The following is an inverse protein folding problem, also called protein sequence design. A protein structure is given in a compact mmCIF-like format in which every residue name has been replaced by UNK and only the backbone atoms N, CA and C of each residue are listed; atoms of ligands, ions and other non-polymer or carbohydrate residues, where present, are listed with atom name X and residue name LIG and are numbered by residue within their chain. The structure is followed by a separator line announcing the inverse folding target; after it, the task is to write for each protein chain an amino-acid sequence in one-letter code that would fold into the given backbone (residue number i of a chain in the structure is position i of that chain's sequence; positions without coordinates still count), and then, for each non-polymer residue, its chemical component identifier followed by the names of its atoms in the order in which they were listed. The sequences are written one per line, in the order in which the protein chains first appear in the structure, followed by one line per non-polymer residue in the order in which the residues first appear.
data_IF_793751224738
#
_entry.id   IF_793751224738
#
_cell.length_a   1.000
_cell.length_b   1.000
_cell.length_c   1.000
_cell.angle_alpha   90.00
_cell.angle_beta   90.00
_cell.angle_gamma   90.00
#
_symmetry.space_group_name_H-M   'P 1'
#
loop_
_entity.id
_entity.type
_entity.pdbx_description
1 polymer ?
#
# COMPACT_ATOMS: atom_id res chain seq x y z
N UNK A 1 -75.73 -20.91 -29.99
CA UNK A 1 -74.49 -20.48 -29.24
C UNK A 1 -73.11 -21.87 -29.88
N UNK A 2 -72.60 -20.34 -30.41
CA UNK A 2 -71.37 -20.87 -31.34
C UNK A 2 -70.00 -21.73 -30.35
N UNK A 3 -70.13 -22.63 -30.57
CA UNK A 3 -69.27 -23.66 -30.13
C UNK A 3 -67.96 -23.77 -30.95
N UNK A 4 -67.17 -22.76 -30.39
CA UNK A 4 -65.62 -22.10 -30.82
C UNK A 4 -64.67 -23.19 -31.14
N UNK A 5 -64.83 -23.73 -31.81
CA UNK A 5 -63.83 -24.69 -31.99
C UNK A 5 -62.22 -24.98 -32.32
N UNK A 6 -61.39 -24.86 -31.10
CA UNK A 6 -60.15 -24.54 -30.67
C UNK A 6 -59.37 -25.74 -31.67
N UNK A 7 -58.36 -25.25 -32.68
CA UNK A 7 -57.81 -26.05 -33.22
C UNK A 7 -56.63 -26.82 -32.71
N UNK A 8 -57.24 -28.07 -32.06
CA UNK A 8 -56.31 -29.19 -31.79
C UNK A 8 -54.45 -29.00 -32.19
N UNK A 9 -53.89 -28.51 -31.58
CA UNK A 9 -52.21 -28.69 -32.44
C UNK A 9 -51.96 -30.21 -32.72
N UNK A 10 -51.58 -30.21 -34.08
CA UNK A 10 -51.32 -31.54 -34.16
C UNK A 10 -49.57 -31.88 -33.30
N UNK A 11 -48.87 -32.72 -33.38
CA UNK A 11 -47.70 -33.74 -33.46
C UNK A 11 -46.84 -33.01 -33.68
N UNK A 12 -47.11 -33.02 -35.34
CA UNK A 12 -46.11 -31.97 -35.94
C UNK A 12 -45.82 -30.89 -35.64
N UNK A 13 -47.07 -29.85 -35.79
CA UNK A 13 -46.81 -28.61 -35.49
C UNK A 13 -46.11 -28.52 -33.79
N UNK A 14 -45.94 -29.48 -32.86
CA UNK A 14 -45.38 -28.99 -31.66
C UNK A 14 -44.11 -28.88 -31.96
N UNK A 15 -43.59 -30.06 -32.66
CA UNK A 15 -42.24 -30.55 -33.39
C UNK A 15 -41.60 -29.14 -33.87
N UNK A 16 -42.50 -28.59 -34.75
CA UNK A 16 -41.98 -27.17 -35.99
C UNK A 16 -41.76 -26.13 -34.67
N UNK A 17 -42.59 -25.66 -33.48
CA UNK A 17 -42.48 -24.91 -32.94
C UNK A 17 -41.59 -25.27 -31.63
N UNK A 18 -41.54 -26.29 -31.49
CA UNK A 18 -40.15 -26.69 -30.40
C UNK A 18 -39.06 -26.39 -30.93
N UNK A 19 -38.63 -26.82 -32.61
CA UNK A 19 -37.93 -26.47 -33.50
C UNK A 19 -37.40 -25.13 -33.97
N UNK A 20 -38.08 -24.25 -34.11
CA UNK A 20 -38.07 -22.96 -33.99
C UNK A 20 -37.79 -22.22 -32.57
N UNK A 21 -38.58 -22.45 -31.48
CA UNK A 21 -37.75 -22.24 -30.03
C UNK A 21 -36.71 -22.59 -29.66
N UNK A 22 -35.75 -23.75 -29.96
CA UNK A 22 -34.68 -23.81 -30.00
C UNK A 22 -33.75 -22.92 -31.08
N UNK A 23 -34.05 -22.60 -32.34
CA UNK A 23 -32.91 -22.22 -33.14
C UNK A 23 -32.89 -20.99 -32.79
N UNK A 24 -33.97 -20.31 -31.96
CA UNK A 24 -34.47 -18.45 -31.75
C UNK A 24 -33.39 -18.89 -30.50
N UNK A 25 -33.29 -19.61 -29.88
CA UNK A 25 -32.52 -19.31 -28.50
C UNK A 25 -31.24 -19.66 -29.11
N UNK A 26 -30.63 -20.38 -29.68
CA UNK A 26 -29.27 -20.57 -30.15
C UNK A 26 -28.99 -19.43 -30.66
N UNK A 27 -29.62 -18.70 -31.26
CA UNK A 27 -29.20 -17.27 -32.27
C UNK A 27 -29.23 -16.25 -30.82
N UNK A 28 -30.35 -16.06 -30.17
CA UNK A 28 -29.95 -14.71 -29.12
C UNK A 28 -28.69 -15.33 -28.36
N UNK A 29 -28.47 -17.08 -27.66
CA UNK A 29 -27.14 -17.48 -26.94
C UNK A 29 -25.87 -16.60 -27.83
N UNK A 30 -25.76 -17.00 -28.96
CA UNK A 30 -25.03 -16.33 -29.84
C UNK A 30 -25.05 -14.35 -30.10
N UNK A 31 -25.76 -14.50 -30.26
CA UNK A 31 -26.04 -12.58 -30.50
C UNK A 31 -25.82 -12.19 -28.43
N UNK A 32 -25.71 -12.96 -27.53
CA UNK A 32 -25.32 -12.20 -26.15
C UNK A 32 -24.00 -12.44 -25.95
N UNK A 33 -23.31 -13.91 -26.89
CA UNK A 33 -22.11 -14.07 -26.53
C UNK A 33 -21.05 -13.20 -27.43
N UNK A 34 -21.86 -12.70 -29.23
CA UNK A 34 -20.87 -11.96 -30.15
C UNK A 34 -21.21 -10.76 -28.78
N UNK A 35 -22.05 -10.11 -28.40
CA UNK A 35 -22.68 -8.54 -27.61
C UNK A 35 -21.31 -8.80 -26.62
N UNK A 36 -21.24 -9.97 -25.60
CA UNK A 36 -20.54 -9.72 -24.86
C UNK A 36 -18.75 -9.97 -25.35
N UNK A 37 -18.33 -10.35 -26.22
CA UNK A 37 -17.17 -10.08 -27.10
C UNK A 37 -17.03 -8.54 -27.73
N UNK A 38 -17.86 -7.70 -27.77
CA UNK A 38 -17.99 -6.75 -28.52
C UNK A 38 -17.45 -5.33 -26.73
N UNK A 39 -17.58 -6.08 -25.32
CA UNK A 39 -17.49 -5.21 -24.97
C UNK A 39 -16.31 -5.92 -23.87
N UNK A 40 -15.15 -5.08 -24.18
CA UNK A 40 -14.04 -5.36 -23.30
C UNK A 40 -13.86 -5.00 -21.84
N UNK A 41 -14.10 -5.74 -20.83
CA UNK A 41 -14.00 -4.83 -19.70
C UNK A 41 -12.38 -4.67 -19.01
N UNK A 42 -12.24 -3.36 -18.37
CA UNK A 42 -10.89 -3.76 -17.62
C UNK A 42 -10.71 -4.64 -16.85
N UNK A 43 -9.37 -5.33 -17.41
CA UNK A 43 -8.61 -6.81 -16.53
C UNK A 43 -8.28 -6.26 -15.37
N UNK A 44 -9.14 -6.65 -14.17
CA UNK A 44 -8.23 -6.24 -13.21
C UNK A 44 -7.59 -7.26 -12.40
N UNK A 45 -6.69 -7.45 -11.53
CA UNK A 45 -5.58 -8.65 -11.04
C UNK A 45 -5.52 -8.35 -9.83
N UNK A 46 -5.91 -9.07 -8.84
CA UNK A 46 -5.26 -8.88 -7.15
C UNK A 46 -4.40 -10.03 -6.94
N UNK A 47 -3.79 -9.51 -6.27
CA UNK A 47 -2.98 -11.10 -5.94
C UNK A 47 -2.97 -11.27 -3.90
N UNK A 48 -2.86 -12.58 -3.43
CA UNK A 48 -3.23 -12.43 -1.79
C UNK A 48 -4.69 -12.01 -1.56
N UNK A 49 -5.63 -12.91 -2.34
CA UNK A 49 -7.12 -11.17 -2.92
C UNK A 49 -7.59 -12.52 -1.86
N UNK A 50 -7.69 -13.33 -0.49
CA UNK A 50 -8.17 -13.56 0.18
C UNK A 50 -7.30 -12.43 2.06
N UNK A 51 -6.39 -11.40 1.37
CA UNK A 51 -6.88 -10.49 2.18
C UNK A 51 -7.50 -9.85 2.66
N UNK A 52 -7.60 -9.27 3.91
CA UNK A 52 -8.38 -8.17 4.21
C UNK A 52 -8.55 -6.77 3.78
N UNK A 53 -7.31 -6.65 3.07
CA UNK A 53 -7.30 -5.51 2.28
C UNK A 53 -8.50 -5.69 1.08
N UNK A 54 -8.26 -7.08 0.64
CA UNK A 54 -8.70 -6.82 -0.64
C UNK A 54 -10.20 -6.45 -0.75
N UNK A 55 -11.24 -7.20 0.69
CA UNK A 55 -12.63 -7.41 1.28
C UNK A 55 -12.76 -5.65 1.10
N UNK A 56 -11.20 -4.89 1.68
CA UNK A 56 -12.16 -3.23 1.33
C UNK A 56 -12.10 -2.97 0.49
N UNK A 57 -11.23 -2.88 -0.68
CA UNK A 57 -10.38 -2.34 -1.43
C UNK A 57 -11.63 -2.91 -2.79
N UNK A 58 -12.36 -3.98 -2.64
CA UNK A 58 -13.37 -4.81 -3.67
C UNK A 58 -14.42 -3.82 -4.15
N UNK A 59 -15.26 -2.99 -2.97
CA UNK A 59 -16.21 -2.02 -2.94
C UNK A 59 -16.31 -0.45 -3.90
N UNK A 60 -14.72 -0.41 -3.65
CA UNK A 60 -14.23 0.81 -3.49
C UNK A 60 -14.04 0.60 -5.74
N UNK A 61 -13.65 -0.64 -5.60
CA UNK A 61 -13.04 -0.56 -7.59
C UNK A 61 -14.24 -0.78 -8.20
N UNK A 62 -15.57 -1.46 -7.14
CA UNK A 62 -16.62 -1.57 -8.03
C UNK A 62 -17.80 -1.14 -8.22
N UNK A 63 -16.99 0.69 -7.71
CA UNK A 63 -18.30 1.55 -7.63
C UNK A 63 -18.40 2.84 -8.62
N UNK A 64 -17.17 2.34 -9.44
CA UNK A 64 -17.03 3.29 -10.41
C UNK A 64 -16.36 4.83 -10.13
N UNK A 65 -15.63 4.83 -8.83
CA UNK A 65 -15.11 6.09 -8.35
C UNK A 65 -13.57 5.69 -9.25
N UNK A 66 -12.83 4.49 -9.21
CA UNK A 66 -11.77 4.39 -9.20
C UNK A 66 -11.67 4.36 -10.99
N UNK A 67 -11.59 3.91 -11.76
CA UNK A 67 -11.74 3.86 -13.32
C UNK A 67 -12.66 4.36 -14.11
N UNK A 68 -13.81 5.33 -13.89
CA UNK A 68 -15.29 5.85 -13.95
C UNK A 68 -16.24 4.98 -14.42
N UNK A 69 -17.35 5.84 -14.40
CA UNK A 69 -18.92 5.64 -14.35
C UNK A 69 -19.13 4.63 -15.70
N UNK A 70 -18.41 5.15 -16.28
CA UNK A 70 -18.44 4.24 -17.43
C UNK A 70 -17.55 2.79 -18.14
N UNK A 71 -16.36 2.59 -16.78
CA UNK A 71 -15.61 1.88 -17.01
C UNK A 71 -16.42 0.08 -16.72
N UNK A 72 -16.65 -1.14 -17.54
CA UNK A 72 -16.91 -2.35 -16.69
C UNK A 72 -15.43 -2.28 -16.15
N UNK A 73 -15.80 -3.75 -15.78
CA UNK A 73 -14.27 -4.26 -14.60
C UNK A 73 -14.96 -5.84 -14.80
N UNK A 74 -13.73 -6.69 -14.83
CA UNK A 74 -13.89 -7.96 -14.56
C UNK A 74 -12.78 -8.32 -13.22
N UNK A 75 -12.93 -8.76 -12.47
CA UNK A 75 -11.83 -8.76 -10.98
C UNK A 75 -11.22 -10.41 -11.57
N UNK A 76 -10.42 -10.55 -11.18
CA UNK A 76 -9.41 -12.05 -11.41
C UNK A 76 -8.70 -12.17 -9.78
N UNK A 77 -9.08 -12.72 -8.88
CA UNK A 77 -8.68 -13.23 -7.32
C UNK A 77 -7.56 -14.01 -7.93
N UNK A 78 -6.25 -13.72 -7.52
CA UNK A 78 -5.34 -15.26 -7.54
C UNK A 78 -5.19 -15.02 -5.99
N UNK A 79 -5.18 -16.11 -5.27
CA UNK A 79 -4.38 -16.23 -4.21
C UNK A 79 -3.91 -18.02 -4.66
N UNK A 80 -3.53 -18.76 -3.12
CA UNK A 80 -3.15 -20.08 -3.25
C UNK A 80 -4.17 -20.80 -2.78
N UNK A 81 -4.12 -22.23 -3.12
CA UNK A 81 -4.87 -23.11 -2.67
C UNK A 81 -5.61 -23.61 -1.69
N UNK A 82 -4.90 -23.39 -0.69
CA UNK A 82 -4.76 -23.47 0.88
C UNK A 82 -6.05 -22.13 1.21
N UNK A 83 -6.50 -20.94 0.44
CA UNK A 83 -7.02 -19.67 0.25
C UNK A 83 -8.80 -20.00 -0.84
N UNK A 84 -8.74 -21.22 -1.27
CA UNK A 84 -9.70 -21.15 -2.58
C UNK A 84 -10.80 -21.33 -1.39
N UNK A 85 -11.09 -22.17 -0.33
CA UNK A 85 -12.27 -21.67 -0.25
C UNK A 85 -12.68 -20.72 0.42
N UNK A 86 -11.74 -19.76 1.35
CA UNK A 86 -11.93 -17.89 1.33
C UNK A 86 -12.55 -17.31 0.17
N UNK A 87 -11.77 -17.23 -0.94
CA UNK A 87 -11.78 -17.12 -2.35
C UNK A 87 -13.34 -17.05 -2.39
N UNK A 88 -13.89 -18.22 -2.75
CA UNK A 88 -14.73 -18.63 -3.28
C UNK A 88 -16.19 -17.66 -2.27
N UNK A 89 -15.89 -17.44 -1.20
CA UNK A 89 -16.98 -16.78 -0.18
C UNK A 89 -16.56 -15.19 -0.98
N UNK A 90 -15.41 -14.99 -0.85
CA UNK A 90 -15.50 -13.55 -1.24
C UNK A 90 -16.09 -13.31 -2.78
N UNK A 91 -15.63 -14.77 -3.60
CA UNK A 91 -16.87 -14.55 -5.30
C UNK A 91 -18.02 -14.34 -4.98
N UNK A 92 -18.63 -14.92 -3.57
CA UNK A 92 -19.99 -15.05 -3.72
C UNK A 92 -20.70 -13.57 -2.84
N UNK A 93 -19.90 -13.05 -1.94
CA UNK A 93 -20.27 -11.62 -1.46
C UNK A 93 -20.14 -10.87 -2.80
N UNK A 94 -19.34 -11.04 -3.41
CA UNK A 94 -19.08 -10.14 -4.32
C UNK A 94 -19.87 -9.90 -5.62
N UNK A 95 -20.61 -11.38 -5.60
CA UNK A 95 -21.76 -11.17 -6.97
C UNK A 95 -22.80 -10.51 -5.89
N UNK A 96 -23.07 -11.01 -4.74
CA UNK A 96 -24.13 -10.26 -3.98
C UNK A 96 -24.05 -9.05 -4.08
N UNK A 97 -23.36 -8.44 -4.55
CA UNK A 97 -23.18 -6.92 -4.06
C UNK A 97 -23.74 -6.23 -4.96
N UNK A 98 -24.00 -6.90 -6.18
CA UNK A 98 -25.26 -6.66 -7.72
C UNK A 98 -24.60 -5.02 -8.32
N UNK A 99 -22.90 -5.20 -8.10
CA UNK A 99 -21.83 -3.56 -8.81
C UNK A 99 -22.70 -3.78 -10.23
N UNK A 100 -22.86 -2.61 -10.76
CA UNK A 100 -23.29 -2.37 -12.21
C UNK A 100 -22.40 -2.36 -13.14
N UNK A 101 -20.97 -1.99 -12.24
CA UNK A 101 -19.49 -2.24 -13.35
C UNK A 101 -18.98 -3.12 -13.19
N UNK A 102 -19.40 -4.30 -12.27
CA UNK A 102 -18.69 -5.41 -12.62
C UNK A 102 -19.01 -6.70 -13.41
N UNK A 103 -18.24 -7.06 -14.10
CA UNK A 103 -19.14 -8.34 -15.31
C UNK A 103 -18.95 -9.62 -15.41
N UNK A 104 -17.26 -9.86 -15.08
CA UNK A 104 -17.38 -11.30 -14.29
C UNK A 104 -15.75 -11.17 -12.92
N UNK A 105 -16.64 -12.42 -11.97
CA UNK A 105 -15.33 -12.41 -11.64
C UNK A 105 -14.79 -13.90 -11.97
N UNK A 106 -13.29 -13.79 -11.37
CA UNK A 106 -12.29 -15.30 -11.55
C UNK A 106 -11.74 -15.37 -10.57
N UNK A 107 -11.50 -16.92 -10.28
CA UNK A 107 -10.45 -16.92 -8.99
C UNK A 107 -9.70 -17.96 -10.24
N UNK A 108 -8.35 -17.37 -9.51
CA UNK A 108 -6.78 -18.40 -9.77
C UNK A 108 -6.20 -18.82 -8.65
N UNK A 109 -6.45 -20.00 -8.85
CA UNK A 109 -4.64 -20.66 -7.50
C UNK A 109 -3.94 -20.88 -8.52
N UNK A 110 -3.88 -21.66 -8.70
CA UNK A 110 -2.52 -21.79 -10.23
C UNK A 110 -1.82 -20.60 -10.75
N UNK A 111 -0.78 -20.43 -10.08
CA UNK A 111 0.01 -19.15 -10.42
C UNK A 111 0.30 -18.99 -11.78
N UNK A 112 0.72 -20.05 -12.41
CA UNK A 112 1.49 -20.14 -13.70
C UNK A 112 0.29 -19.32 -14.81
N UNK A 113 -0.97 -19.47 -14.77
CA UNK A 113 -2.20 -18.69 -15.31
C UNK A 113 -2.37 -17.40 -15.09
N UNK A 114 -1.50 -16.95 -14.00
CA UNK A 114 -2.30 -15.40 -13.87
C UNK A 114 -1.65 -14.13 -14.53
N UNK A 115 -2.52 -12.94 -14.65
CA UNK A 115 -2.23 -12.00 -15.02
C UNK A 115 -2.44 -11.76 -16.81
N UNK A 116 -3.24 -13.29 -17.17
CA UNK A 116 -3.47 -13.78 -18.79
C UNK A 116 -4.10 -11.56 -19.09
N UNK A 117 -3.95 -11.37 -19.85
CA UNK A 117 -4.92 -9.77 -20.41
C UNK A 117 -4.75 -8.82 -19.39
N UNK A 118 -4.15 -8.57 -18.67
CA UNK A 118 -4.32 -8.08 -17.48
C UNK A 118 -3.98 -6.12 -17.72
N UNK A 119 -4.53 -5.57 -17.55
CA UNK A 119 -4.76 -4.47 -17.74
C UNK A 119 -4.18 -3.19 -16.12
N UNK A 120 -4.51 -3.91 -14.97
CA UNK A 120 -4.29 -3.24 -13.72
C UNK A 120 -3.92 -4.39 -13.16
N UNK A 121 -2.51 -4.86 -12.39
CA UNK A 121 -2.70 -5.13 -11.38
C UNK A 121 -1.96 -4.81 -9.77
N UNK A 122 -2.67 -5.10 -8.70
CA UNK A 122 -3.03 -4.87 -7.64
C UNK A 122 -1.98 -6.17 -6.67
N UNK A 123 -0.79 -5.98 -6.44
CA UNK A 123 0.34 -6.51 -5.52
C UNK A 123 0.16 -6.77 -4.06
N UNK A 124 -0.26 -7.25 -3.46
CA UNK A 124 -0.92 -7.38 -1.85
C UNK A 124 -0.16 -8.58 -1.33
N UNK A 125 0.63 -9.19 -1.57
CA UNK A 125 1.63 -9.79 -1.15
C UNK A 125 2.37 -9.85 0.33
N UNK A 126 2.06 -10.31 1.42
CA UNK A 126 2.39 -9.91 2.24
C UNK A 126 3.32 -11.93 2.95
N UNK A 127 3.84 -11.48 4.40
CA UNK A 127 4.65 -12.63 5.06
C UNK A 127 3.03 -13.25 5.67
N UNK A 128 2.88 -14.62 5.78
CA UNK A 128 2.20 -15.58 6.48
C UNK A 128 2.33 -14.79 8.22
N UNK A 129 1.57 -14.78 8.71
CA UNK A 129 1.27 -14.63 10.40
C UNK A 129 1.95 -16.30 10.78
N UNK A 130 2.80 -16.55 11.76
CA UNK A 130 3.37 -17.82 12.03
C UNK A 130 4.72 -18.30 11.73
N UNK A 131 5.64 -17.59 10.79
CA UNK A 131 6.77 -18.08 10.05
C UNK A 131 7.82 -17.18 11.15
N UNK A 132 8.47 -17.96 12.14
CA UNK A 132 9.67 -17.60 12.26
C UNK A 132 11.12 -17.20 11.47
N UNK A 133 11.63 -15.83 10.77
CA UNK A 133 12.14 -15.48 10.20
C UNK A 133 12.94 -14.77 10.60
N UNK A 134 14.40 -14.86 10.45
CA UNK A 134 15.34 -13.40 10.63
C UNK A 134 15.12 -12.77 9.66
N UNK A 135 14.91 -11.17 9.82
CA UNK A 135 14.64 -10.39 8.74
C UNK A 135 15.36 -10.14 7.24
N UNK A 136 16.53 -11.00 7.14
CA UNK A 136 17.17 -11.30 5.88
C UNK A 136 16.33 -12.31 5.54
N UNK A 137 15.83 -13.26 5.90
CA UNK A 137 15.05 -13.94 5.36
C UNK A 137 13.66 -13.78 5.14
N UNK A 138 13.23 -12.89 5.51
CA UNK A 138 11.62 -12.30 4.74
C UNK A 138 12.28 -11.30 3.63
N UNK A 139 13.47 -10.60 4.06
CA UNK A 139 14.55 -9.79 2.62
C UNK A 139 14.02 -10.71 1.55
N UNK A 140 14.84 -11.83 1.78
CA UNK A 140 14.82 -13.13 0.62
C UNK A 140 13.89 -13.79 -0.09
N UNK A 141 13.17 -14.35 0.97
CA UNK A 141 11.79 -14.24 0.57
C UNK A 141 10.89 -13.58 -0.46
N UNK A 142 11.05 -12.09 -0.23
CA UNK A 142 10.25 -11.76 -1.51
C UNK A 142 11.35 -12.10 -2.71
N UNK A 143 12.41 -12.92 -3.43
CA UNK A 143 12.90 -12.62 -4.34
C UNK A 143 11.97 -13.57 -5.28
N UNK A 144 11.88 -15.37 -4.89
CA UNK A 144 11.10 -15.66 -5.59
C UNK A 144 9.76 -15.43 -6.04
N UNK A 145 8.85 -14.88 -5.40
CA UNK A 145 7.52 -14.83 -5.97
C UNK A 145 7.52 -13.73 -7.18
N UNK A 146 8.23 -12.62 -6.42
CA UNK A 146 8.34 -11.09 -7.24
C UNK A 146 8.81 -11.60 -8.71
N UNK A 147 10.12 -12.68 -8.70
CA UNK A 147 10.74 -13.08 -10.11
C UNK A 147 9.52 -13.51 -10.56
N UNK A 148 8.68 -14.83 -10.33
CA UNK A 148 7.60 -15.26 -10.89
C UNK A 148 6.43 -14.32 -11.26
N UNK A 149 6.45 -13.44 -10.54
CA UNK A 149 5.20 -12.70 -10.87
C UNK A 149 5.51 -11.28 -12.27
N UNK A 150 7.07 -11.29 -12.19
CA UNK A 150 7.66 -10.56 -13.07
C UNK A 150 7.54 -11.19 -14.35
N UNK A 151 7.56 -12.19 -14.38
CA UNK A 151 7.91 -13.00 -15.63
C UNK A 151 6.64 -13.28 -16.38
N UNK A 152 5.75 -13.23 -15.53
CA UNK A 152 4.24 -13.38 -15.95
C UNK A 152 3.46 -12.54 -16.41
N UNK A 153 3.88 -11.33 -15.73
CA UNK A 153 3.30 -9.92 -16.25
C UNK A 153 3.97 -9.17 -17.46
N UNK A 154 5.10 -9.94 -17.66
CA UNK A 154 5.78 -9.39 -19.03
C UNK A 154 5.56 -10.48 -19.94
N UNK A 155 5.12 -11.77 -19.71
CA UNK A 155 4.74 -12.58 -20.94
C UNK A 155 3.17 -12.75 -20.93
N UNK A 156 2.28 -12.35 -19.95
CA UNK A 156 0.49 -12.49 -20.09
C UNK A 156 0.01 -11.08 -20.34
N UNK A 157 0.44 -10.31 -19.48
CA UNK A 157 -0.28 -8.64 -19.46
C UNK A 157 -0.49 -7.85 -20.63
N UNK A 158 -0.96 -6.95 -20.87
CA UNK A 158 -1.44 -6.05 -21.67
C UNK A 158 0.03 -4.84 -21.27
N UNK A 159 0.41 -4.62 -22.60
CA UNK A 159 1.94 -4.17 -22.68
C UNK A 159 1.34 -2.60 -22.49
N UNK A 160 0.40 -2.19 -22.01
CA UNK A 160 0.47 -0.89 -21.39
C UNK A 160 -0.14 -1.39 -19.37
N UNK A 161 -0.30 -2.60 -19.31
CA UNK A 161 0.07 -2.77 -18.12
C UNK A 161 0.02 -1.72 -16.84
N UNK A 162 -1.10 -1.41 -15.60
CA UNK A 162 -0.28 -0.82 -14.40
C UNK A 162 -0.13 -1.45 -13.57
N UNK A 163 0.89 -1.61 -13.17
CA UNK A 163 0.97 -2.71 -11.94
C UNK A 163 1.08 -1.49 -10.60
N UNK A 164 0.44 -1.80 -9.25
CA UNK A 164 0.45 -1.38 -8.09
C UNK A 164 1.48 -2.15 -7.03
N UNK A 165 1.99 -1.85 -6.07
CA UNK A 165 2.68 -2.36 -5.13
C UNK A 165 1.91 -1.54 -3.96
N UNK A 166 1.26 -2.82 -3.32
CA UNK A 166 0.51 -2.15 -2.14
C UNK A 166 1.44 -3.19 -0.92
N UNK A 167 0.77 -2.75 0.53
CA UNK A 167 0.94 -3.43 1.20
C UNK A 167 1.60 -3.02 2.44
N UNK A 168 2.31 -3.54 3.64
CA UNK A 168 2.78 -2.98 4.70
C UNK A 168 4.72 -3.70 4.68
N UNK A 169 4.68 -4.23 4.17
CA UNK A 169 6.10 -4.76 4.77
C UNK A 169 6.77 -4.36 2.93
N UNK A 170 8.28 -3.94 2.91
CA UNK A 170 9.04 -4.33 1.78
C UNK A 170 8.67 -3.68 0.19
N UNK A 171 7.87 -2.65 0.67
CA UNK A 171 7.13 -2.16 -1.19
C UNK A 171 7.64 -1.65 -1.48
N UNK A 172 8.71 -0.95 -1.77
CA UNK A 172 10.09 -0.42 -2.41
C UNK A 172 11.00 -2.05 -2.78
N UNK A 173 11.37 -2.81 -2.10
CA UNK A 173 11.70 -3.66 -2.66
C UNK A 173 10.90 -4.94 -3.43
N UNK A 174 9.86 -5.12 -3.14
CA UNK A 174 8.92 -6.20 -4.16
C UNK A 174 8.82 -5.29 -5.39
N UNK A 175 8.66 -3.84 -5.61
CA UNK A 175 8.44 -3.36 -6.36
C UNK A 175 9.91 -2.82 -7.51
N UNK A 176 10.80 -2.58 -6.57
CA UNK A 176 11.87 -3.04 -7.46
C UNK A 176 12.58 -4.16 -8.56
N UNK A 177 12.06 -5.46 -7.39
CA UNK A 177 12.42 -6.87 -7.93
C UNK A 177 10.92 -6.96 -8.83
N UNK A 178 9.83 -6.82 -9.25
CA UNK A 178 8.90 -6.68 -10.17
C UNK A 178 9.49 -5.91 -11.51
N UNK A 179 10.06 -4.55 -11.36
CA UNK A 179 10.77 -4.02 -12.81
C UNK A 179 12.02 -4.54 -12.94
N UNK A 180 12.32 -5.08 -12.31
CA UNK A 180 13.73 -6.08 -12.85
C UNK A 180 13.34 -7.35 -13.37
N UNK A 181 12.22 -7.70 -13.14
CA UNK A 181 11.86 -9.12 -14.02
C UNK A 181 10.94 -9.06 -15.08
N UNK A 182 10.44 -7.29 -15.14
CA UNK A 182 9.56 -6.80 -16.11
C UNK A 182 10.05 -6.06 -16.75
N UNK A 183 11.01 -5.73 -17.53
CA UNK A 183 11.80 -4.32 -17.86
C UNK A 183 11.03 -3.56 -18.89
N UNK A 184 9.97 -4.59 -19.62
CA UNK A 184 9.16 -3.87 -20.82
C UNK A 184 8.16 -2.63 -20.05
N UNK A 185 7.40 -3.45 -18.98
CA UNK A 185 6.44 -2.58 -18.29
C UNK A 185 6.76 -2.03 -16.99
N UNK A 186 8.01 -1.60 -16.69
CA UNK A 186 8.43 -1.19 -15.75
C UNK A 186 8.29 -0.23 -15.31
N UNK A 187 8.14 1.14 -16.42
CA UNK A 187 7.57 2.34 -16.13
C UNK A 187 6.22 2.59 -15.46
N UNK A 188 5.75 1.32 -16.00
CA UNK A 188 4.26 1.50 -15.25
C UNK A 188 4.08 0.43 -14.08
N UNK A 189 5.32 0.02 -13.28
CA UNK A 189 5.04 -0.36 -11.87
C UNK A 189 5.26 0.63 -10.99
N UNK A 190 4.30 0.90 -9.94
CA UNK A 190 4.74 1.52 -8.86
C UNK A 190 4.09 1.33 -7.34
N UNK A 191 4.84 1.92 -6.22
CA UNK A 191 4.63 1.54 -5.34
C UNK A 191 3.53 2.50 -4.32
N UNK A 192 3.00 2.16 -3.25
CA UNK A 192 1.96 2.90 -2.72
C UNK A 192 2.56 4.00 -1.91
N UNK A 193 2.58 4.92 -1.40
CA UNK A 193 3.01 5.57 -0.83
C UNK A 193 1.95 6.26 0.46
N UNK A 194 0.96 6.29 -0.15
CA UNK A 194 -0.54 7.16 0.35
C UNK A 194 -0.67 6.97 1.70
N UNK A 195 -0.89 6.13 2.25
CA UNK A 195 -0.87 5.89 3.69
C UNK A 195 -0.49 6.31 4.64
N UNK A 196 1.08 6.44 4.48
CA UNK A 196 2.15 7.32 5.11
C UNK A 196 1.71 8.56 5.35
N UNK A 197 1.48 9.03 3.81
CA UNK A 197 1.33 10.42 3.62
C UNK A 197 -0.25 10.75 4.83
N UNK A 198 -1.10 10.18 4.51
CA UNK A 198 -2.66 9.92 5.21
C UNK A 198 -2.04 9.48 6.96
N UNK A 199 -1.59 9.14 7.14
CA UNK A 199 -1.25 8.72 8.80
C UNK A 199 -0.31 10.62 9.91
N UNK A 200 0.96 10.78 8.48
CA UNK A 200 1.22 12.19 8.84
C UNK A 200 0.20 13.32 8.75
N UNK A 201 -0.52 13.34 7.60
CA UNK A 201 -1.49 14.45 7.58
C UNK A 201 -2.64 14.39 8.70
N UNK A 202 -2.92 13.28 9.50
CA UNK A 202 -3.85 13.18 11.01
C UNK A 202 -2.99 13.35 11.55
N UNK A 203 -1.76 12.75 11.96
CA UNK A 203 -0.62 13.14 13.07
C UNK A 203 -0.26 15.17 13.18
N UNK A 204 -0.82 15.73 11.87
CA UNK A 204 -0.11 17.45 11.74
C UNK A 204 -1.99 17.96 12.05
N UNK A 205 -2.80 17.12 12.05
CA UNK A 205 -4.20 17.46 11.22
C UNK A 205 -4.54 17.61 13.34
N UNK A 206 -4.13 17.00 14.49
CA UNK A 206 -4.40 16.09 15.52
C UNK A 206 -3.78 17.67 16.43
N UNK A 207 -3.00 17.85 15.86
CA UNK A 207 -1.73 19.02 16.71
C UNK A 207 -2.82 20.60 16.14
N UNK A 208 -2.86 20.78 14.94
CA UNK A 208 -3.70 22.15 14.89
C UNK A 208 -5.49 21.49 14.93
N UNK A 209 -5.70 21.25 15.68
CA UNK A 209 -7.02 20.71 15.59
C UNK A 209 -8.49 21.18 14.84
N UNK A 210 -7.65 20.53 13.60
CA UNK A 210 -8.20 20.78 12.15
C UNK A 210 -8.75 18.98 11.59
N UNK A 211 -9.57 19.20 10.29
CA UNK A 211 -9.74 17.83 9.75
C UNK A 211 -8.38 17.50 8.70
N UNK A 212 -7.95 15.99 8.74
CA UNK A 212 -6.83 15.52 8.03
C UNK A 212 -7.06 15.84 6.64
N UNK A 213 -8.36 16.04 5.74
CA UNK A 213 -8.32 16.36 4.40
C UNK A 213 -7.96 17.48 3.98
N UNK A 214 -8.05 18.60 4.91
CA UNK A 214 -7.65 19.92 4.91
C UNK A 214 -6.23 20.55 4.57
N UNK A 215 -5.16 19.45 5.60
CA UNK A 215 -3.53 19.32 4.76
C UNK A 215 -3.49 18.79 3.44
N UNK A 216 -2.41 19.43 2.61
CA UNK A 216 -2.28 18.66 1.77
C UNK A 216 -0.51 18.81 1.28
N UNK A 217 -0.17 18.08 0.19
CA UNK A 217 1.46 18.04 0.08
C UNK A 217 2.58 18.02 1.17
N UNK A 218 2.01 17.30 1.82
CA UNK A 218 3.13 16.57 2.81
C UNK A 218 3.73 15.69 2.23
N UNK A 219 5.15 15.25 1.85
CA UNK A 219 5.69 14.43 0.87
C UNK A 219 6.54 14.03 1.98
N UNK A 220 6.39 12.16 1.31
CA UNK A 220 7.27 11.16 1.91
C UNK A 220 8.07 10.97 1.10
N UNK A 221 9.66 11.04 1.38
CA UNK A 221 10.81 10.75 1.01
C UNK A 221 11.32 8.91 1.60
N UNK A 222 11.93 8.58 0.71
CA UNK A 222 12.69 7.36 0.86
C UNK A 222 11.89 6.02 1.09
N UNK A 223 12.16 5.06 1.91
CA UNK A 223 11.58 3.95 2.10
C UNK A 223 10.17 3.68 2.78
N UNK A 224 9.51 3.32 1.80
CA UNK A 224 7.65 3.37 2.21
C UNK A 224 7.68 2.80 3.45
N UNK A 225 8.15 1.49 4.02
CA UNK A 225 7.75 0.27 4.72
C UNK A 225 8.42 0.53 5.53
N UNK A 226 9.71 1.32 5.65
CA UNK A 226 10.72 1.69 7.04
C UNK A 226 11.31 2.66 7.12
N UNK A 227 12.41 3.17 7.41
CA UNK A 227 13.10 4.14 6.87
C UNK A 227 12.88 5.69 5.79
N UNK A 228 11.98 6.30 6.24
CA UNK A 228 11.44 7.35 5.13
C UNK A 228 11.42 9.20 6.20
N UNK A 229 11.58 10.17 5.73
CA UNK A 229 11.23 11.42 6.18
C UNK A 229 10.34 11.76 5.51
N UNK A 230 9.55 12.49 6.20
CA UNK A 230 8.08 13.55 6.04
C UNK A 230 8.81 15.23 6.00
N UNK A 231 8.38 15.12 4.88
CA UNK A 231 8.70 16.46 4.03
C UNK A 231 8.02 17.74 4.30
N UNK A 232 7.81 18.93 5.46
CA UNK A 232 6.33 19.35 5.49
C UNK A 232 7.12 20.93 4.67
N UNK A 233 7.55 21.35 3.69
CA UNK A 233 8.35 22.78 3.61
C UNK A 233 6.98 22.55 2.16
N UNK A 234 6.29 21.77 2.00
CA UNK A 234 5.20 22.06 0.61
C UNK A 234 4.39 21.53 1.20
N UNK A 235 4.15 21.26 2.66
CA UNK A 235 2.70 20.96 3.19
C UNK A 235 1.91 21.93 3.03
N UNK A 236 0.66 22.16 2.64
CA UNK A 236 -0.58 23.34 2.97
C UNK A 236 -1.56 22.99 3.84
N UNK A 237 -2.41 23.63 4.96
CA UNK A 237 -3.29 23.72 5.25
C UNK A 237 -4.36 24.42 4.30
N UNK A 238 -5.47 24.39 3.88
CA UNK A 238 -6.85 24.99 3.23
C UNK A 238 -7.82 24.71 4.70
N UNK A 239 -8.61 25.76 4.01
CA UNK A 239 -10.24 25.86 5.37
C UNK A 239 -9.45 25.60 7.22
N UNK A 240 -8.35 26.49 7.27
CA UNK A 240 -8.05 26.38 8.45
C UNK A 240 -8.81 27.59 9.17
N UNK A 241 -9.69 27.08 10.74
CA UNK A 241 -10.28 27.90 11.06
C UNK A 241 -9.39 28.90 11.81
N UNK A 242 -9.19 30.10 11.80
CA UNK A 242 -8.48 30.65 11.80
C UNK A 242 -9.26 32.25 12.64
N UNK A 243 -8.30 33.43 13.20
CA UNK A 243 -8.76 34.60 12.48
C UNK A 243 -8.04 35.32 11.14
N UNK A 244 -7.78 34.51 10.65
CA UNK A 244 -7.52 35.16 8.79
C UNK A 244 -8.37 34.04 8.45
N UNK A 245 -9.07 34.64 7.74
CA UNK A 245 -10.37 33.72 7.10
C UNK A 245 -10.08 33.77 5.52
N UNK A 246 -10.25 33.14 4.62
CA UNK A 246 -10.05 32.98 2.91
C UNK A 246 -10.90 32.00 1.98
N UNK A 247 -11.29 32.44 0.92
CA UNK A 247 -11.85 31.34 -0.04
C UNK A 247 -10.90 30.47 0.12
N UNK A 248 -12.26 29.14 -0.43
CA UNK A 248 -12.11 27.92 -0.46
C UNK A 248 -10.57 27.48 -0.74
N UNK A 249 -9.78 28.10 -1.87
CA UNK A 249 -8.81 27.81 -2.16
C UNK A 249 -7.47 28.55 -1.56
N UNK A 250 -7.78 28.78 -0.79
CA UNK A 250 -6.98 29.86 0.42
C UNK A 250 -5.95 28.70 0.95
N UNK A 251 -4.80 29.31 1.12
CA UNK A 251 -4.10 27.93 1.98
C UNK A 251 -2.91 28.86 2.51
N UNK A 252 -2.59 28.20 4.01
CA UNK A 252 -1.27 28.80 4.89
C UNK A 252 -0.21 27.33 4.66
N UNK A 253 1.11 28.03 4.37
CA UNK A 253 2.43 26.65 5.00
C UNK A 253 1.71 25.92 6.84
N UNK A 254 2.05 24.63 6.32
CA UNK A 254 2.08 24.09 7.81
C UNK A 254 3.26 24.58 8.85
N UNK A 255 3.97 24.92 8.19
CA UNK A 255 5.16 25.01 9.25
C UNK A 255 4.59 26.93 9.65
N UNK A 256 4.54 27.65 9.34
CA UNK A 256 4.01 29.16 9.35
C UNK A 256 2.80 28.44 11.12
N UNK A 257 2.50 27.57 11.11
CA UNK A 257 0.99 27.71 12.14
C UNK A 257 1.93 26.45 13.59
N UNK A 258 2.61 26.00 13.56
CA UNK A 258 3.33 25.29 14.53
C UNK A 258 4.78 25.45 14.88
N UNK A 259 4.51 27.13 16.11
CA UNK A 259 5.52 27.21 16.50
C UNK A 259 6.50 26.58 17.13
N UNK A 260 6.08 25.32 17.47
CA UNK A 260 6.82 24.03 18.52
C UNK A 260 7.75 23.03 17.83
N UNK A 261 8.87 24.11 17.04
CA UNK A 261 9.80 23.22 16.84
C UNK A 261 10.45 21.83 17.31
N UNK A 262 10.29 21.84 18.80
CA UNK A 262 10.49 20.53 19.28
C UNK A 262 9.50 19.14 18.90
N UNK A 263 8.07 19.55 19.02
CA UNK A 263 7.16 19.04 18.56
C UNK A 263 7.46 17.97 17.24
N UNK A 264 7.49 19.24 16.14
CA UNK A 264 8.01 19.08 14.52
C UNK A 264 9.30 18.35 14.72
N UNK A 265 10.28 18.35 15.18
CA UNK A 265 11.52 17.64 15.01
C UNK A 265 11.41 16.30 15.68
N UNK A 266 10.93 16.42 16.91
CA UNK A 266 11.32 15.22 17.90
C UNK A 266 9.61 14.21 17.81
N UNK A 267 8.42 14.86 18.47
CA UNK A 267 7.74 14.31 18.95
C UNK A 267 7.00 13.87 17.93
N UNK A 268 6.79 14.53 16.58
CA UNK A 268 5.68 14.23 15.41
C UNK A 268 6.47 13.40 14.72
N UNK A 269 8.40 13.07 14.80
CA UNK A 269 8.81 12.11 14.30
C UNK A 269 8.59 10.68 14.65
N UNK A 270 8.37 10.85 16.01
CA UNK A 270 8.70 9.61 16.98
C UNK A 270 7.37 9.05 17.03
N UNK A 271 6.41 10.16 17.07
CA UNK A 271 5.03 9.30 16.27
C UNK A 271 4.86 8.65 15.45
N UNK A 272 5.42 8.90 14.07
CA UNK A 272 5.58 8.64 12.90
C UNK A 272 5.82 7.03 12.82
N UNK A 273 6.99 7.23 13.24
CA UNK A 273 8.22 5.77 13.52
C UNK A 273 7.36 5.13 14.32
N UNK A 274 6.60 5.05 15.50
CA UNK A 274 5.50 4.44 16.43
C UNK A 274 4.60 3.55 15.03
N UNK A 275 4.24 4.57 14.14
CA UNK A 275 2.78 4.28 13.37
C UNK A 275 3.33 3.00 12.26
N UNK A 276 4.55 3.84 11.95
CA UNK A 276 5.23 2.47 10.71
C UNK A 276 6.45 1.20 11.41
N UNK A 277 7.00 1.30 12.58
CA UNK A 277 7.71 0.25 12.79
C UNK A 277 6.36 -1.15 13.62
N UNK A 278 5.19 -0.58 13.80
CA UNK A 278 4.44 -1.62 14.62
C UNK A 278 3.93 -2.54 13.54
N UNK A 279 3.48 -2.07 12.12
CA UNK A 279 3.20 -2.08 10.72
C UNK A 279 1.30 -2.45 11.16
N UNK A 280 0.95 -2.83 12.08
CA UNK A 280 -0.41 -2.48 12.61
C UNK A 280 -1.40 -1.68 12.24
N UNK A 281 -0.94 -0.02 11.93
CA UNK A 281 -1.16 1.12 11.76
C UNK A 281 -1.70 0.92 10.44
N UNK A 282 -0.35 0.87 9.15
CA UNK A 282 -1.56 0.09 7.86
C UNK A 282 -2.64 -0.95 7.85
N UNK A 283 -3.53 -0.82 8.45
CA UNK A 283 -4.84 -1.37 7.98
C UNK A 283 -5.09 -1.46 7.04
N UNK A 284 -6.32 -2.68 6.78
CA UNK A 284 -7.08 -2.90 6.14
C UNK A 284 -7.53 -1.61 4.97
N UNK A 285 -8.51 -1.04 5.91
CA UNK A 285 -9.22 0.01 5.26
C UNK A 285 -8.10 1.28 4.74
N UNK A 286 -7.30 1.60 5.30
CA UNK A 286 -6.34 2.23 5.12
C UNK A 286 -5.27 1.73 3.31
N UNK A 287 -5.36 0.69 3.83
CA UNK A 287 -4.36 0.27 2.46
C UNK A 287 -5.38 -0.21 0.99
N UNK A 288 -6.75 -0.16 1.37
CA UNK A 288 -7.85 -0.38 0.48
C UNK A 288 -7.73 1.00 -0.04
N UNK A 289 -8.38 1.92 0.72
CA UNK A 289 -8.53 3.60 0.05
C UNK A 289 -6.98 4.20 -0.79
N UNK A 290 -5.79 4.14 -0.37
CA UNK A 290 -4.44 4.19 -0.52
C UNK A 290 -4.23 3.96 -2.14
N UNK A 291 -4.47 2.31 -2.05
CA UNK A 291 -4.26 1.96 -3.33
C UNK A 291 -5.51 2.46 -4.41
N UNK A 292 -6.74 2.42 -4.25
CA UNK A 292 -8.06 3.06 -4.61
C UNK A 292 -7.80 4.35 -5.27
N UNK A 293 -7.12 5.28 -4.25
CA UNK A 293 -6.92 6.94 -4.39
C UNK A 293 -5.66 6.89 -5.38
N UNK A 294 -4.70 5.89 -5.64
CA UNK A 294 -3.37 5.85 -6.20
C UNK A 294 -3.94 5.82 -8.12
N UNK A 295 -5.06 4.52 -7.75
CA UNK A 295 -5.14 4.22 -9.06
C UNK A 295 -6.10 5.37 -10.12
N UNK A 296 -6.90 5.91 -8.92
CA UNK A 296 -8.09 6.83 -9.69
C UNK A 296 -6.92 8.01 -9.81
N UNK A 297 -5.73 8.65 -9.30
CA UNK A 297 -5.08 9.46 -9.70
C UNK A 297 -4.70 8.74 -11.05
N UNK A 298 -4.19 7.97 -11.05
CA UNK A 298 -3.26 7.60 -12.01
C UNK A 298 -3.98 7.15 -13.54
N UNK A 299 -5.24 6.97 -13.30
CA UNK A 299 -6.65 7.63 -14.53
C UNK A 299 -7.25 8.66 -14.63
N UNK A 300 -7.39 9.44 -13.48
CA UNK A 300 -7.95 10.52 -13.83
C UNK A 300 -7.34 11.86 -13.95
N UNK A 301 -6.14 11.66 -13.24
CA UNK A 301 -5.04 13.10 -12.49
C UNK A 301 -5.12 13.32 -11.19
N UNK A 302 -4.52 13.57 -10.74
CA UNK A 302 -4.44 14.18 -9.26
C UNK A 302 -5.00 15.54 -9.22
N UNK A 303 -5.57 16.11 -8.10
CA UNK A 303 -6.28 17.30 -7.91
C UNK A 303 -5.14 17.94 -8.30
N UNK A 304 -5.44 19.88 -9.49
CA UNK A 304 -4.58 20.52 -9.66
C UNK A 304 -3.73 21.00 -8.39
N UNK A 305 -2.45 21.22 -8.88
CA UNK A 305 -1.90 22.30 -6.95
C UNK A 305 -1.16 21.18 -6.40
N UNK A 306 -2.24 19.25 -6.59
CA UNK A 306 -1.62 18.82 -5.49
C UNK A 306 -0.29 17.89 -5.74
N UNK A 307 0.59 17.44 -4.79
CA UNK A 307 2.07 16.79 -4.83
C UNK A 307 1.27 15.87 -3.97
N UNK A 308 1.53 14.27 -4.53
CA UNK A 308 1.53 12.91 -4.33
C UNK A 308 2.86 12.46 -4.19
N UNK A 309 2.89 11.45 -3.31
CA UNK A 309 4.01 10.31 -2.66
C UNK A 309 4.09 9.42 -3.06
N UNK A 310 4.90 9.22 -4.40
CA UNK A 310 4.59 7.60 -4.74
C UNK A 310 6.31 7.37 -4.77
N UNK A 311 6.37 5.52 -4.85
CA UNK A 311 7.90 4.91 -4.96
C UNK A 311 7.58 4.53 -6.61
N UNK A 312 8.72 5.40 -7.03
CA UNK A 312 9.58 4.90 -8.33
C UNK A 312 10.65 4.45 -8.64
N UNK A 313 11.19 3.95 -9.47
CA UNK A 313 12.90 4.10 -10.20
C UNK A 313 13.52 4.93 -10.33
N UNK A 314 14.45 5.22 -9.29
CA UNK A 314 15.16 6.52 -9.14
C UNK A 314 16.53 5.92 -10.30
N UNK A 315 15.98 7.33 -11.08
CA UNK A 315 16.91 7.65 -12.27
C UNK A 315 18.03 8.70 -11.93
N UNK A 316 18.49 9.41 -10.52
CA UNK A 316 19.39 10.29 -10.17
C UNK A 316 18.36 11.90 -9.79
N UNK A 317 17.28 11.64 -10.04
CA UNK A 317 16.73 13.09 -9.53
C UNK A 317 17.05 12.93 -7.84
N UNK A 318 16.89 14.64 -7.91
CA UNK A 318 17.41 14.96 -6.46
C UNK A 318 18.89 14.56 -5.83
N UNK A 319 19.65 13.74 -6.60
CA UNK A 319 20.94 13.51 -6.28
C UNK A 319 20.39 11.92 -5.61
N UNK A 320 19.39 11.32 -5.55
CA UNK A 320 19.14 9.74 -5.57
C UNK A 320 20.09 9.00 -5.74
N UNK A 321 20.22 8.02 -5.64
CA UNK A 321 21.29 6.82 -6.19
C UNK A 321 20.22 6.22 -6.91
N UNK A 322 20.75 5.79 -8.19
CA UNK A 322 20.13 5.10 -9.21
C UNK A 322 19.68 3.56 -9.16
N UNK A 323 18.70 3.28 -9.64
CA UNK A 323 18.40 1.65 -8.95
C UNK A 323 17.71 1.49 -8.25
N UNK A 324 16.97 2.14 -7.46
CA UNK A 324 16.37 1.57 -6.23
C UNK A 324 15.35 2.29 -6.25
N UNK A 325 13.61 2.01 -6.17
CA UNK A 325 12.78 2.08 -5.46
C UNK A 325 12.67 3.18 -4.72
N UNK A 326 12.00 4.67 -4.36
CA UNK A 326 12.28 5.47 -3.84
C UNK A 326 10.99 6.35 -3.78
N UNK A 327 10.64 6.48 -2.91
CA UNK A 327 9.46 7.16 -2.34
C UNK A 327 9.82 8.95 -2.73
N UNK A 328 9.47 9.57 -3.88
CA UNK A 328 9.50 10.88 -4.07
C UNK A 328 8.43 11.39 -4.57
N UNK A 329 8.30 12.72 -4.58
CA UNK A 329 6.96 14.04 -5.05
C UNK A 329 6.85 13.42 -6.50
N UNK A 330 5.29 13.47 -6.42
CA UNK A 330 5.23 13.33 -7.77
C UNK A 330 3.66 13.93 -8.19
N UNK A 331 3.48 14.19 -9.55
CA UNK A 331 1.94 14.55 -9.61
C UNK A 331 1.18 13.39 -10.91
N UNK A 332 -0.04 13.07 -11.06
CA UNK A 332 -0.63 11.90 -11.77
C UNK A 332 -1.28 13.36 -12.77
N UNK A 333 -0.67 13.31 -14.28
CA UNK A 333 -1.89 13.86 -15.46
C UNK A 333 -1.42 12.67 -16.79
N UNK A 334 -2.98 13.15 -17.27
CA UNK A 334 -2.94 12.30 -18.85
C UNK A 334 -2.85 10.96 -18.51
N UNK A 335 -3.28 10.27 -17.72
CA UNK A 335 -3.12 8.64 -17.52
C UNK A 335 -1.42 8.82 -17.41
N UNK A 336 -0.98 9.39 -16.95
CA UNK A 336 0.81 9.02 -16.74
C UNK A 336 1.31 9.89 -15.00
N UNK A 337 2.34 9.63 -14.48
CA UNK A 337 2.92 10.09 -13.69
C UNK A 337 4.41 10.99 -13.64
N UNK A 338 4.63 12.04 -13.12
CA UNK A 338 5.46 12.56 -13.29
C UNK A 338 6.35 13.47 -12.45
N UNK A 339 7.21 12.93 -12.12
CA UNK A 339 8.17 13.25 -10.75
C UNK A 339 8.28 14.95 -11.09
N UNK A 340 8.40 15.35 -9.90
CA UNK A 340 8.27 16.89 -10.10
C UNK A 340 9.59 16.97 -9.10
N UNK A 341 10.73 17.34 -10.10
CA UNK A 341 11.99 17.75 -9.92
C UNK A 341 12.44 18.77 -9.46
N UNK A 342 11.84 20.00 -9.69
CA UNK A 342 11.73 21.62 -10.52
C UNK A 342 10.86 22.31 -8.60
N UNK A 343 11.01 21.36 -8.03
CA UNK A 343 10.24 22.15 -6.41
C UNK A 343 11.56 22.66 -5.66
N UNK A 344 11.19 23.92 -6.07
CA UNK A 344 11.58 24.97 -5.21
C UNK A 344 12.05 24.93 -3.83
N UNK A 345 13.45 25.20 -2.48
CA UNK A 345 13.47 25.35 -1.31
C UNK A 345 13.59 23.76 -0.85
N UNK A 346 13.60 22.72 -2.02
CA UNK A 346 13.57 21.41 -1.37
C UNK A 346 15.18 21.24 -1.45
N UNK A 347 16.42 20.88 -0.66
CA UNK A 347 17.44 20.52 -0.60
C UNK A 347 17.33 19.26 0.51
N UNK A 348 17.67 18.39 0.23
CA UNK A 348 17.98 16.88 1.11
C UNK A 348 19.43 17.04 1.62
N UNK A 349 20.06 16.79 2.67
CA UNK A 349 21.08 16.66 3.66
C UNK A 349 21.99 15.06 2.57
N UNK A 350 23.05 15.38 2.82
CA UNK A 350 23.63 14.47 2.08
C UNK A 350 23.59 13.06 4.04
N UNK A 351 23.76 13.43 4.70
CA UNK A 351 23.56 12.59 5.89
C UNK A 351 21.56 12.40 5.87
N UNK A 352 20.74 13.14 5.73
CA UNK A 352 19.12 12.22 5.82
C UNK A 352 19.31 11.60 4.19
N UNK A 353 20.05 12.16 2.76
CA UNK A 353 19.61 11.25 1.87
C UNK A 353 20.65 9.58 1.72
N UNK A 354 21.50 9.31 2.89
CA UNK A 354 22.75 8.16 3.19
C UNK A 354 21.21 7.47 4.03
N UNK A 355 20.56 8.16 5.33
CA UNK A 355 19.66 7.77 6.10
C UNK A 355 18.48 6.77 5.12
N UNK A 356 17.71 7.60 4.46
CA UNK A 356 16.57 6.97 3.35
C UNK A 356 16.96 5.92 2.49
N UNK A 357 18.29 5.99 1.85
CA UNK A 357 18.89 5.15 1.03
C UNK A 357 19.27 3.85 1.27
N UNK A 358 20.31 4.01 2.82
CA UNK A 358 21.06 2.87 2.92
C UNK A 358 20.47 1.51 3.51
N UNK A 359 19.02 1.76 4.17
CA UNK A 359 18.28 0.02 3.88
C UNK A 359 17.80 -0.03 3.02
N UNK A 360 17.29 0.78 1.68
CA UNK A 360 16.54 -0.01 0.49
C UNK A 360 18.03 -0.43 -0.45
N UNK A 361 19.11 0.04 -0.48
CA UNK A 361 20.16 -0.32 -0.83
C UNK A 361 20.76 -1.73 -0.71
N UNK A 362 20.84 -1.62 0.69
CA UNK A 362 21.08 -3.27 1.83
C UNK A 362 19.82 -4.23 1.45
N UNK A 363 18.70 -3.66 1.86
CA UNK A 363 17.29 -4.04 1.03
C UNK A 363 17.39 -5.23 -0.64
N UNK A 364 17.90 -4.35 -1.41
CA UNK A 364 18.29 -4.82 -2.74
C UNK A 364 19.66 -5.99 -2.58
N UNK A 365 20.28 -6.04 -2.51
CA UNK A 365 21.70 -6.63 -2.02
C UNK A 365 21.49 -7.72 -1.29
N UNK A 366 21.07 -7.69 -0.15
CA UNK A 366 20.27 -8.62 0.69
C UNK A 366 19.33 -9.71 -0.37
N UNK A 367 18.37 -9.59 -0.94
CA UNK A 367 17.56 -9.94 -1.47
C UNK A 367 17.96 -10.70 -2.73
N UNK A 368 19.11 -9.99 -3.59
CA UNK A 368 19.76 -10.59 -4.25
C UNK A 368 21.14 -11.66 -4.11
N UNK A 369 21.29 -12.07 -3.16
CA UNK A 369 22.35 -12.12 -2.47
C UNK A 369 23.90 -11.86 -2.09
N UNK A 370 24.06 -10.78 -2.69
CA UNK A 370 25.03 -9.35 -2.72
C UNK A 370 25.72 -9.37 -1.79
N UNK A 371 24.75 -9.33 -0.19
CA UNK A 371 25.22 -9.19 0.93
C UNK A 371 24.41 -10.12 1.68
N UNK A 372 25.26 -10.97 2.76
CA UNK A 372 24.64 -11.65 3.90
C UNK A 372 23.88 -11.13 5.03
N UNK A 373 24.23 -10.32 5.82
CA UNK A 373 23.69 -9.45 6.94
C UNK A 373 22.97 -8.15 6.42
N UNK A 374 21.60 -8.09 6.90
CA UNK A 374 21.12 -6.55 7.11
C UNK A 374 21.40 -5.95 8.21
N UNK A 375 21.86 -4.68 8.05
CA UNK A 375 21.88 -4.05 8.71
C UNK A 375 21.18 -2.46 8.83
N UNK A 376 20.45 -2.42 9.79
CA UNK A 376 18.94 -1.39 9.96
C UNK A 376 19.82 -0.03 10.09
N UNK A 377 19.77 1.64 9.39
CA UNK A 377 20.42 2.32 9.24
C UNK A 377 20.20 2.68 11.24
N UNK A 378 21.35 3.11 11.92
CA UNK A 378 21.16 3.69 12.96
C UNK A 378 21.19 5.17 12.83
N UNK A 379 21.08 6.09 13.40
CA UNK A 379 21.07 7.41 13.43
C UNK A 379 21.82 7.39 14.53
N UNK A 380 22.73 8.42 14.72
CA UNK A 380 24.20 8.59 15.38
C UNK A 380 23.46 9.42 16.61
N UNK A 381 21.88 9.64 16.57
CA UNK A 381 21.41 10.35 17.65
C UNK A 381 21.08 9.79 18.86
N UNK A 382 21.24 8.02 18.23
CA UNK A 382 20.90 7.13 19.28
C UNK A 382 22.20 6.31 20.23
N UNK A 383 23.65 6.59 19.65
CA UNK A 383 24.51 6.10 20.44
C UNK A 383 24.83 7.02 21.63
N UNK A 384 24.50 8.09 21.82
CA UNK A 384 24.31 8.73 23.27
C UNK A 384 23.85 8.45 24.13
N UNK A 385 22.79 7.28 24.51
CA UNK A 385 22.14 6.95 25.45
C UNK A 385 23.01 5.03 25.94
N UNK A 386 24.33 5.39 25.65
CA UNK A 386 25.06 4.14 26.29
C UNK A 386 26.30 4.78 26.98
N UNK A 387 26.02 5.27 27.81
CA UNK A 387 26.67 5.61 29.13
C UNK A 387 26.68 4.40 29.77
N UNK A 388 28.05 3.44 29.97
CA UNK A 388 28.14 2.29 31.14
C UNK A 388 27.70 2.66 32.03
N UNK A 389 27.37 2.23 32.79
CA UNK A 389 26.87 2.15 34.56
C UNK A 389 28.04 2.27 34.78
N UNK A 390 28.65 2.88 35.95
CA UNK A 390 29.96 1.55 36.55
C UNK A 390 29.80 0.95 37.21
N UNK A 391 30.38 -0.26 37.00
CA UNK A 391 30.28 -1.65 37.73
C UNK A 391 30.97 -1.07 39.21
N UNK A 392 30.30 -1.37 40.32
CA UNK A 392 30.75 -1.59 41.75
C UNK A 392 31.64 -2.73 42.00
N UNK A 393 33.05 -2.46 41.95
CA UNK A 393 34.25 -3.27 42.52
C UNK A 393 33.71 -3.19 43.94
N UNK A 394 33.25 -4.67 44.09
CA UNK A 394 33.42 -4.89 45.86
C UNK A 394 35.08 -5.24 46.36
N UNK A 395 35.59 -4.46 47.26
CA UNK A 395 36.94 -5.11 47.77
C UNK A 395 37.02 -6.23 48.64
N UNK A 396 37.87 -7.04 48.59
CA UNK A 396 38.15 -8.30 49.63
C UNK A 396 38.97 -8.17 50.67
N UNK A 397 39.16 -8.55 51.46
CA UNK A 397 39.67 -8.81 52.49
C UNK A 397 39.74 -7.40 53.61
N UNK A 398 39.87 -7.72 55.29
CA UNK A 398 40.18 -9.22 55.80
C UNK A 398 39.75 -9.21 57.24
N UNK A 399 40.45 -10.32 57.48
CA UNK A 399 39.88 -11.29 58.79
C UNK A 399 39.61 -10.68 60.59
N UNK A 400 39.19 -11.06 61.03
CA UNK A 400 39.01 -11.50 62.79
C UNK A 400 39.64 -10.72 63.91
N UNK A 401 38.77 -10.23 65.35
CA UNK A 401 39.55 -10.32 66.10
C UNK A 401 37.97 -10.06 67.17
N UNK A 402 37.65 -11.06 67.94
CA UNK A 402 37.03 -11.05 69.25
C UNK A 402 36.64 -10.09 70.49
N UNK A 403 35.85 -10.40 71.12
CA UNK A 403 35.44 -10.06 72.38
C UNK A 403 34.25 -8.51 72.89
N UNK A 404 33.47 -9.62 73.37
CA UNK A 404 32.95 -8.99 74.94
C UNK A 404 32.76 -8.07 75.67
N UNK A 405 31.30 -8.10 76.15
CA UNK A 405 31.00 -7.17 77.65
C UNK A 405 30.28 -5.88 77.30
N UNK A 406 28.93 -5.71 77.07
CA UNK A 406 28.26 -5.52 78.66
C UNK A 406 27.62 -3.97 78.85
N UNK A 407 26.43 -3.78 79.10
CA UNK A 407 25.78 -2.91 80.41
C UNK A 407 25.03 -1.72 78.80
N UNK A 408 23.61 -1.21 79.14
CA UNK A 408 23.04 -1.47 80.30
C UNK A 408 21.81 -0.08 80.14
N UNK A 409 20.88 -0.51 79.82
CA UNK A 409 19.38 0.30 80.82
C UNK A 409 18.98 1.16 80.74
N UNK A 410 17.88 1.27 80.47
CA UNK A 410 16.48 2.53 80.73
C UNK A 410 16.38 3.42 79.70
N UNK A 411 15.31 4.19 79.68
CA UNK A 411 13.93 3.56 79.71
C UNK A 411 13.26 4.86 79.22
N UNK A 412 11.96 4.91 79.34
CA UNK A 412 10.71 6.18 79.46
C UNK A 412 10.54 7.05 77.87
N UNK A 413 9.65 7.86 77.47
CA UNK A 413 8.48 7.54 77.68
C UNK A 413 7.91 8.81 76.70
N UNK A 414 6.78 8.27 76.16
CA UNK A 414 5.29 9.38 76.38
C UNK A 414 5.04 10.28 74.83
N UNK A 415 4.58 9.66 74.04
CA UNK A 415 3.40 10.35 72.88
C UNK A 415 3.71 10.34 71.48
#
# INVERSE_FOLDING_TARGET
MNSWNMPSMTTELMKLIAQENLETHKEKELEEETRKDLIQPLQVWITSASGRVCYNLIPILTSGEVFGMHTEISLNLLGNKQAEEDLHIIMTEMRDLVAPLLRSISICTQVEDAFRQAHVIIILDENTDGEVYSLEDCIRSRLPPCRLYGYLIEKNAHDSVRVIVGGKTFVNLKTFLLMRYAPNVAHNIIAVALGVEGQARAALARKLRTTPSCIKNVIVWGNISGNNYIDLRKARIYRYESAIWGPPNYSRPVLSLIFDSEWVNRQYVETLKKLTATGKQFGAILAAHSIATTLKYWYHGSPPGEIVSLGVLSEGQFGIPEGIVFSMPVKFENGTWVALTDLKDIEISEPIMTRMTSDLIQEKLVALGDLISFQPYQSAVNLLDLTPQPTSEKPFGQEAINDSEDKSVEEQQIN
#
